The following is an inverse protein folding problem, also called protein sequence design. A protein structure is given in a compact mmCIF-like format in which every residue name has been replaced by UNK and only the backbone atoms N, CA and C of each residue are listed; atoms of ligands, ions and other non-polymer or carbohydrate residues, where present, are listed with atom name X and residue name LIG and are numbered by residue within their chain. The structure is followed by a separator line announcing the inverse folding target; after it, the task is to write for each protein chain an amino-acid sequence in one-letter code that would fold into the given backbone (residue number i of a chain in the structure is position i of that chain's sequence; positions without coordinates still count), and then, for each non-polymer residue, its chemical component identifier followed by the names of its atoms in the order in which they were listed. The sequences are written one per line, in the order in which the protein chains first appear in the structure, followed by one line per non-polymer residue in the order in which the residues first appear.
data_IF_895764819094
#
_entry.id   IF_895764819094
#
_cell.length_a   1.000
_cell.length_b   1.000
_cell.length_c   1.000
_cell.angle_alpha   90.00
_cell.angle_beta   90.00
_cell.angle_gamma   90.00
#
_symmetry.space_group_name_H-M   'P 1'
#
loop_
_entity.id
_entity.type
_entity.pdbx_description
1 polymer ?
#
# COMPACT_ATOMS: atom_id res chain seq x y z
N UNK A 1 15.57 -3.96 3.52
CA UNK A 1 13.91 -3.61 3.93
C UNK A 1 13.36 -4.15 2.49
N UNK A 2 12.66 -5.66 2.81
CA UNK A 2 12.25 -6.36 1.19
C UNK A 2 10.89 -5.50 0.97
N UNK A 3 10.56 -5.54 -0.27
CA UNK A 3 9.41 -4.99 -1.00
C UNK A 3 8.16 -5.16 -0.55
N UNK A 4 8.06 -6.66 0.47
CA UNK A 4 7.04 -7.13 0.73
C UNK A 4 6.57 -6.68 2.40
N UNK A 5 7.90 -6.67 3.05
CA UNK A 5 7.42 -5.67 4.18
C UNK A 5 7.37 -3.97 4.22
N UNK A 6 7.71 -3.48 2.90
CA UNK A 6 7.71 -1.91 2.70
C UNK A 6 6.34 -1.57 2.33
N UNK A 7 5.42 -2.80 1.64
CA UNK A 7 4.00 -2.73 1.31
C UNK A 7 3.01 -2.62 2.55
N UNK A 8 3.37 -3.87 3.23
CA UNK A 8 2.89 -4.19 4.96
C UNK A 8 3.20 -3.08 5.69
N UNK A 9 3.92 -2.28 5.79
CA UNK A 9 4.40 -1.23 6.90
C UNK A 9 3.58 -0.04 6.21
N UNK A 10 3.35 -0.18 4.90
CA UNK A 10 2.50 1.27 4.43
C UNK A 10 1.21 0.83 4.77
N UNK A 11 0.66 -0.39 4.65
CA UNK A 11 -0.51 -0.41 4.84
C UNK A 11 -1.00 -0.58 6.65
N UNK A 12 0.32 -0.81 7.53
CA UNK A 12 -0.14 -0.64 8.63
C UNK A 12 -0.04 0.84 8.99
N UNK A 13 0.65 1.78 8.91
CA UNK A 13 0.16 3.43 8.48
C UNK A 13 -0.88 4.07 8.55
N UNK A 14 -1.39 2.88 7.92
CA UNK A 14 -2.59 3.79 7.47
C UNK A 14 -3.90 3.09 8.77
N UNK A 15 -3.82 2.41 9.11
CA UNK A 15 -4.65 1.80 10.69
C UNK A 15 -5.74 0.75 9.57
N UNK A 16 -5.44 0.48 8.39
CA UNK A 16 -6.27 -0.16 7.59
C UNK A 16 -5.97 -2.14 7.46
N UNK A 17 -7.46 -2.79 7.66
CA UNK A 17 -7.05 -4.04 6.58
C UNK A 17 -6.74 -3.90 5.20
N UNK A 18 -6.54 -5.32 4.97
CA UNK A 18 -5.99 -5.44 4.07
C UNK A 18 -7.09 -5.45 2.78
N UNK A 19 -7.87 -5.49 3.19
CA UNK A 19 -9.57 -4.81 2.44
C UNK A 19 -9.80 -3.75 1.82
N UNK A 20 -9.47 -2.77 3.16
CA UNK A 20 -9.51 -1.49 2.98
C UNK A 20 -8.67 -0.93 2.51
N UNK A 21 -7.20 -1.17 2.56
CA UNK A 21 -6.11 -0.78 2.21
C UNK A 21 -6.21 -1.23 0.42
N UNK A 22 -6.38 -2.32 -0.13
CA UNK A 22 -6.95 -2.68 -1.41
C UNK A 22 -7.95 -2.13 -1.96
N UNK A 23 -8.97 -1.71 -1.51
CA UNK A 23 -10.03 -0.81 -1.81
C UNK A 23 -9.27 0.58 -2.20
N UNK A 24 -8.45 1.04 -1.32
CA UNK A 24 -8.10 2.24 -1.22
C UNK A 24 -7.11 2.68 -2.83
N UNK A 25 -6.19 2.14 -2.85
CA UNK A 25 -5.44 1.43 -4.24
C UNK A 25 -5.67 0.76 -5.30
N UNK A 26 -7.30 0.45 -5.42
CA UNK A 26 -7.92 -0.33 -6.51
C UNK A 26 -6.92 -1.83 -7.02
N UNK A 27 -6.63 -2.27 -5.93
CA UNK A 27 -5.49 -3.61 -5.87
C UNK A 27 -6.40 -4.71 -5.13
N UNK A 28 -6.68 -5.83 -6.07
CA UNK A 28 -7.48 -7.14 -5.44
C UNK A 28 -6.58 -7.85 -4.44
N UNK A 29 -7.50 -7.75 -3.43
CA UNK A 29 -7.09 -8.69 -1.85
C UNK A 29 -6.11 -9.43 -2.12
N UNK A 30 -5.93 -10.54 -2.70
CA UNK A 30 -5.56 -11.46 -2.83
C UNK A 30 -3.75 -11.32 -3.64
N UNK A 31 -4.12 -9.79 -4.31
CA UNK A 31 -2.51 -9.47 -4.84
C UNK A 31 -1.93 -8.93 -3.58
N UNK A 32 -2.68 -8.08 -2.55
CA UNK A 32 -1.78 -7.57 -1.88
C UNK A 32 -1.70 -8.87 -0.61
N UNK A 33 -2.31 -9.91 -0.73
CA UNK A 33 -1.68 -10.74 0.08
C UNK A 33 -0.73 -11.33 -0.39
N UNK A 34 -0.53 -11.54 -1.57
CA UNK A 34 0.59 -12.20 -2.03
C UNK A 34 1.99 -11.49 -1.71
N UNK A 35 1.97 -9.64 -2.53
CA UNK A 35 2.84 -9.17 -1.55
C UNK A 35 3.51 -8.97 -0.60
N UNK A 36 2.15 -8.72 0.51
CA UNK A 36 2.82 -9.16 2.02
C UNK A 36 3.34 -10.46 2.39
N UNK A 37 2.86 -11.63 1.67
CA UNK A 37 3.74 -12.60 1.82
C UNK A 37 5.02 -12.93 0.98
N UNK A 38 5.47 -11.83 0.18
CA UNK A 38 6.73 -12.38 -0.42
C UNK A 38 6.19 -13.62 -1.70
N UNK A 39 5.34 -14.27 -1.97
CA UNK A 39 4.55 -14.71 -3.28
C UNK A 39 4.96 -14.63 -4.50
N UNK A 40 5.21 -12.46 -4.54
CA UNK A 40 4.86 -11.92 -5.38
C UNK A 40 5.44 -10.47 -5.40
N UNK A 41 5.85 -10.01 -6.12
CA UNK A 41 6.42 -8.39 -5.67
C UNK A 41 5.18 -7.38 -6.51
N UNK A 42 5.21 -6.38 -5.88
CA UNK A 42 4.94 -5.27 -6.66
C UNK A 42 5.78 -4.66 -7.54
N UNK A 43 5.14 -3.95 -8.48
CA UNK A 43 6.76 -3.00 -9.09
C UNK A 43 7.12 -2.00 -7.93
N UNK A 44 8.42 -1.69 -8.14
CA UNK A 44 8.79 -0.76 -6.99
C UNK A 44 8.17 1.01 -7.21
N UNK A 45 8.06 1.15 -8.76
CA UNK A 45 7.44 2.57 -8.39
C UNK A 45 6.21 2.08 -7.94
N UNK A 46 5.26 1.67 -7.64
CA UNK A 46 3.79 1.13 -7.45
C UNK A 46 4.25 1.50 -5.40
N UNK A 47 5.10 1.47 -5.39
CA UNK A 47 5.11 0.84 -3.43
C UNK A 47 5.57 2.74 -3.23
N UNK A 48 6.62 3.77 -4.30
CA UNK A 48 6.90 4.88 -4.03
C UNK A 48 5.20 5.71 -4.14
N UNK A 49 4.66 5.20 -5.16
CA UNK A 49 3.47 5.97 -5.30
C UNK A 49 2.69 6.03 -4.54
N UNK A 50 1.78 4.55 -3.68
CA UNK A 50 1.22 4.86 -2.66
C UNK A 50 1.80 5.67 -1.33
N UNK A 51 3.37 5.42 -1.00
CA UNK A 51 3.66 6.38 0.02
C UNK A 51 3.97 7.99 -0.32
N UNK A 52 3.88 8.37 -1.62
CA UNK A 52 3.56 9.52 -2.19
C UNK A 52 1.92 10.14 -1.71
N UNK A 53 1.19 9.27 -1.91
CA UNK A 53 -0.20 9.71 -2.05
C UNK A 53 -0.85 9.42 -0.50
N UNK A 54 0.10 8.87 0.48
CA UNK A 54 -0.52 8.94 2.12
C UNK A 54 -0.02 10.14 2.34
N UNK A 55 1.42 10.31 1.95
CA UNK A 55 1.92 11.92 2.06
C UNK A 55 1.46 13.30 1.82
N UNK A 56 0.88 13.04 0.63
CA UNK A 56 -0.28 14.50 0.52
C UNK A 56 -1.72 14.43 0.85
N UNK A 57 -1.66 13.17 1.33
CA UNK A 57 -3.14 12.84 2.19
C UNK A 57 -2.93 13.63 3.59
N UNK A 58 -1.67 13.39 4.56
CA UNK A 58 -1.68 13.60 5.69
C UNK A 58 -1.42 15.10 5.60
N UNK A 59 -0.78 15.87 4.73
CA UNK A 59 -0.62 17.48 4.33
C UNK A 59 -1.58 18.11 3.83
N UNK A 60 -2.60 17.38 3.77
CA UNK A 60 -4.27 17.97 2.96
C UNK A 60 -4.41 18.02 1.83
N UNK A 61 -3.22 18.08 1.20
CA UNK A 61 -2.93 18.23 -0.14
C UNK A 61 -4.20 17.77 -1.18
N UNK A 62 -4.68 16.39 -0.66
CA UNK A 62 -5.39 15.47 -1.28
C UNK A 62 -6.81 15.11 -0.31
N UNK A 63 -7.85 15.25 -0.63
CA UNK A 63 -8.82 14.70 0.15
C UNK A 63 -10.00 14.44 -1.51
N UNK A 64 -10.15 13.00 -0.79
CA UNK A 64 -11.84 12.59 -1.39
C UNK A 64 -12.76 13.10 -1.14
#
# INVERSE_FOLDING_TARGET
MDISEKIKELRKKTGLSQSKFSAKFGIPVRTLQQWEQGISAPPEYLVRMMAYIMLFEENGQIKD
#
